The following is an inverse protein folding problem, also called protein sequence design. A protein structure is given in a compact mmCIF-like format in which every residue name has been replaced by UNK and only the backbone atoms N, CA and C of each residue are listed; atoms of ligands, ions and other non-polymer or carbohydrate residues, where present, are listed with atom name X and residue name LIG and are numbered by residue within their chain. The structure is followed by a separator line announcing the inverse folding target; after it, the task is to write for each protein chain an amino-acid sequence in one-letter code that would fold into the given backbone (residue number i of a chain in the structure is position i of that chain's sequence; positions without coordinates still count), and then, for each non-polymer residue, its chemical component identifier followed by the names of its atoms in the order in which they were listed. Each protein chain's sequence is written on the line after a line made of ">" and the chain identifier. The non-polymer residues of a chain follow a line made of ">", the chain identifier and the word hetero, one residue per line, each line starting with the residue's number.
data_IF_225250263457
#
_entry.id   IF_225250263457
#
_cell.length_a   1.000
_cell.length_b   1.000
_cell.length_c   1.000
_cell.angle_alpha   90.00
_cell.angle_beta   90.00
_cell.angle_gamma   90.00
#
_symmetry.space_group_name_H-M   'P 1'
#
loop_
_entity.id
_entity.type
_entity.pdbx_description
1 polymer ?
#
# COMPACT_ATOMS: atom_id res chain seq x y z
N UNK A 1 -23.59 9.08 -5.70
CA UNK A 1 -22.91 10.43 -5.42
C UNK A 1 -21.76 11.34 -6.09
N UNK A 2 -22.27 12.25 -6.86
CA UNK A 2 -21.32 12.53 -7.93
C UNK A 2 -20.55 13.78 -7.45
N UNK A 3 -18.70 13.13 -7.77
CA UNK A 3 -17.61 14.29 -6.69
C UNK A 3 -18.18 15.23 -7.62
N UNK A 4 -18.54 16.51 -7.21
CA UNK A 4 -18.41 17.88 -8.15
C UNK A 4 -16.75 18.21 -8.00
N UNK A 5 -16.38 18.38 -9.52
CA UNK A 5 -15.16 18.41 -9.98
C UNK A 5 -14.37 19.44 -9.64
N UNK A 6 -14.98 20.86 -8.99
CA UNK A 6 -14.85 21.94 -8.50
C UNK A 6 -14.21 21.86 -7.34
N UNK A 7 -13.61 20.79 -6.45
CA UNK A 7 -13.59 21.04 -5.04
C UNK A 7 -11.95 20.69 -4.39
N UNK A 8 -11.33 19.24 -5.89
CA UNK A 8 -9.92 18.77 -5.56
C UNK A 8 -8.79 19.41 -5.59
N UNK A 9 -8.41 20.33 -6.58
CA UNK A 9 -7.46 20.94 -6.39
C UNK A 9 -7.33 21.93 -4.71
N UNK A 10 -8.40 22.03 -4.00
CA UNK A 10 -7.86 22.88 -2.64
C UNK A 10 -7.81 21.57 -2.03
N UNK A 11 -8.11 20.37 -1.54
CA UNK A 11 -8.12 19.26 -1.41
C UNK A 11 -6.68 18.51 -1.03
N UNK A 12 -6.23 18.45 -2.38
CA UNK A 12 -4.96 17.75 -2.39
C UNK A 12 -3.87 19.13 -2.43
N UNK A 13 -4.75 20.22 -2.10
CA UNK A 13 -3.26 21.34 -1.84
C UNK A 13 -2.76 20.99 -0.14
N UNK A 14 -4.45 21.19 0.89
CA UNK A 14 -4.12 21.14 2.06
C UNK A 14 -3.80 19.81 2.37
N UNK A 15 -3.58 18.69 1.77
CA UNK A 15 -3.19 17.39 1.98
C UNK A 15 -1.75 17.54 1.62
N UNK A 16 -1.07 18.06 0.72
CA UNK A 16 0.05 18.56 0.21
C UNK A 16 0.97 19.13 1.41
N UNK A 17 -0.03 20.41 1.66
CA UNK A 17 0.48 21.18 2.82
C UNK A 17 0.46 20.47 4.34
N UNK A 18 0.14 19.58 4.81
CA UNK A 18 -0.06 18.43 5.98
C UNK A 18 1.06 17.70 5.94
N UNK A 19 1.19 16.74 4.51
CA UNK A 19 2.29 16.45 4.54
C UNK A 19 3.66 17.24 4.96
N UNK A 20 4.08 17.98 3.98
CA UNK A 20 5.44 19.27 4.40
C UNK A 20 5.40 19.80 6.00
N UNK A 21 4.16 19.55 6.55
CA UNK A 21 4.01 20.24 7.94
C UNK A 21 4.57 19.61 8.61
N UNK A 22 3.88 18.01 8.69
CA UNK A 22 4.43 16.60 9.59
C UNK A 22 5.22 16.31 9.38
N UNK A 23 6.20 16.25 7.89
CA UNK A 23 7.23 15.56 7.84
C UNK A 23 7.16 14.05 7.62
N UNK A 24 5.63 13.15 7.84
CA UNK A 24 5.95 11.94 7.86
C UNK A 24 6.61 10.82 7.57
N UNK A 25 7.42 9.84 8.40
CA UNK A 25 7.75 8.78 8.42
C UNK A 25 6.90 7.32 7.79
N UNK A 26 7.49 7.74 6.38
CA UNK A 26 6.77 6.76 5.64
C UNK A 26 7.51 5.42 5.18
N UNK A 27 7.41 4.08 6.12
CA UNK A 27 8.58 2.82 5.88
C UNK A 27 7.60 2.44 4.58
N UNK A 28 8.74 2.10 3.87
CA UNK A 28 8.60 1.86 2.03
C UNK A 28 9.13 0.63 2.43
N UNK A 29 8.11 -0.84 1.83
CA UNK A 29 8.74 -2.47 1.45
C UNK A 29 8.55 -2.19 0.24
N UNK A 30 9.07 -2.03 -0.87
CA UNK A 30 9.03 -1.91 -2.22
C UNK A 30 10.22 -2.57 -2.96
N UNK A 31 9.21 -2.53 -4.21
CA UNK A 31 10.47 -3.41 -5.39
C UNK A 31 12.11 -2.64 -5.58
N UNK A 32 13.03 -3.60 -6.18
CA UNK A 32 13.98 -3.18 -6.03
C UNK A 32 14.13 -2.17 -7.23
N UNK A 33 13.15 -1.79 -8.67
CA UNK A 33 13.44 -0.96 -9.36
C UNK A 33 12.80 -0.06 -9.45
N UNK A 34 11.53 0.40 -8.44
CA UNK A 34 11.13 1.77 -7.78
C UNK A 34 11.63 2.32 -6.57
N UNK A 35 12.58 1.60 -5.82
CA UNK A 35 13.28 2.24 -4.69
C UNK A 35 13.53 3.29 -4.37
N UNK A 36 14.59 3.73 -5.77
CA UNK A 36 15.26 5.15 -5.38
C UNK A 36 13.98 6.35 -6.27
N UNK A 37 12.94 5.76 -6.97
CA UNK A 37 12.17 6.65 -7.47
C UNK A 37 11.24 7.11 -5.80
N UNK A 38 11.13 6.05 -5.65
CA UNK A 38 9.78 6.12 -4.56
C UNK A 38 10.31 6.93 -2.87
N UNK A 39 11.79 6.55 -3.05
CA UNK A 39 12.39 7.46 -1.63
C UNK A 39 12.26 9.16 -2.53
N UNK A 40 12.85 9.30 -3.55
CA UNK A 40 13.23 10.65 -4.02
C UNK A 40 11.46 11.27 -4.18
N UNK A 41 10.23 10.89 -4.62
CA UNK A 41 9.32 11.67 -4.74
C UNK A 41 8.63 11.74 -3.58
N UNK A 42 8.72 10.70 -2.20
CA UNK A 42 8.38 11.06 -0.86
C UNK A 42 9.43 12.82 -0.73
N UNK A 43 10.26 12.20 -0.61
CA UNK A 43 11.29 13.91 -0.49
C UNK A 43 10.59 14.71 -0.74
N UNK A 44 10.80 14.39 -2.36
CA UNK A 44 10.25 16.47 -2.96
C UNK A 44 8.63 16.70 -2.30
N UNK A 45 7.50 15.93 -2.07
CA UNK A 45 6.38 15.66 -1.80
C UNK A 45 6.44 16.62 -0.36
N UNK A 46 7.83 16.35 0.96
CA UNK A 46 8.11 16.28 2.04
C UNK A 46 7.96 16.09 3.09
N UNK A 47 7.79 14.20 2.87
CA UNK A 47 7.89 13.62 3.98
C UNK A 47 9.37 12.41 3.99
N UNK A 48 9.46 11.49 5.08
CA UNK A 48 10.83 11.09 4.92
C UNK A 48 10.83 9.42 5.00
N UNK A 49 11.18 9.11 3.72
CA UNK A 49 10.98 7.58 3.03
C UNK A 49 12.42 6.73 4.09
N UNK A 50 11.50 5.59 4.48
CA UNK A 50 12.80 4.98 4.80
C UNK A 50 12.36 3.56 4.46
N UNK A 51 13.18 2.57 3.87
CA UNK A 51 13.60 1.36 3.23
C UNK A 51 13.85 -0.01 3.94
N UNK A 52 12.89 0.13 4.66
CA UNK A 52 13.13 -1.33 6.32
C UNK A 52 12.05 -2.01 6.10
N UNK A 53 12.99 -3.53 5.71
CA UNK A 53 12.13 -4.75 5.28
C UNK A 53 12.92 -6.08 6.17
N UNK A 54 14.25 -5.88 7.09
CA UNK A 54 14.60 -6.79 7.36
C UNK A 54 13.93 -7.05 9.02
N UNK A 55 13.53 -8.72 9.31
CA UNK A 55 12.86 -8.65 10.42
C UNK A 55 13.13 -8.29 11.27
N UNK A 56 14.68 -8.39 11.77
CA UNK A 56 15.63 -7.67 12.94
C UNK A 56 14.79 -6.67 13.41
N UNK A 57 14.86 -5.58 12.98
CA UNK A 57 14.74 -4.22 12.94
C UNK A 57 13.07 -3.93 12.45
N UNK A 58 12.20 -4.51 11.66
CA UNK A 58 10.89 -4.50 11.26
C UNK A 58 10.06 -4.04 12.00
N UNK A 59 9.61 -4.83 13.09
CA UNK A 59 8.70 -4.76 13.90
C UNK A 59 8.81 -3.24 14.91
N UNK A 60 9.92 -3.34 15.26
CA UNK A 60 10.22 -1.68 15.91
C UNK A 60 9.92 -0.51 14.76
N UNK A 61 10.50 -0.70 13.99
CA UNK A 61 10.49 0.39 12.61
C UNK A 61 9.31 0.57 12.42
N UNK A 62 8.30 -0.31 12.26
CA UNK A 62 7.10 -0.20 11.79
C UNK A 62 6.01 0.84 12.98
N UNK A 63 6.83 0.04 14.25
CA UNK A 63 5.43 0.86 15.21
C UNK A 63 5.81 2.41 15.44
N UNK A 64 7.38 2.94 15.14
CA UNK A 64 7.85 4.39 15.03
C UNK A 64 7.65 5.26 13.62
N UNK A 65 7.19 4.35 12.70
CA UNK A 65 6.48 4.55 11.31
C UNK A 65 4.98 5.56 11.55
N UNK A 66 4.66 6.74 11.07
CA UNK A 66 3.44 7.02 10.38
C UNK A 66 2.89 6.62 9.31
N UNK A 67 3.36 5.67 8.27
CA UNK A 67 2.59 4.79 7.51
C UNK A 67 3.45 3.90 6.63
N UNK A 68 2.68 2.60 5.91
CA UNK A 68 3.63 1.67 5.50
C UNK A 68 3.18 1.76 4.02
N UNK A 69 4.10 1.33 3.53
CA UNK A 69 3.57 1.71 2.11
C UNK A 69 4.18 0.22 1.42
N UNK A 70 3.44 -0.79 0.58
CA UNK A 70 4.01 -2.16 0.53
C UNK A 70 3.44 -1.85 -1.52
N UNK A 71 4.54 -2.72 -1.76
CA UNK A 71 4.53 -3.13 -3.52
C UNK A 71 5.67 -4.16 -3.86
N UNK A 72 4.36 -5.03 -4.65
CA UNK A 72 4.72 -6.61 -4.55
C UNK A 72 5.36 -6.67 -6.11
N UNK A 73 6.03 -5.85 -6.65
CA UNK A 73 6.76 -6.00 -7.87
C UNK A 73 8.07 -6.87 -8.03
N UNK A 74 8.93 -7.02 -7.30
CA UNK A 74 9.77 -7.68 -6.92
C UNK A 74 9.92 -8.75 -5.99
N UNK A 75 8.54 -9.63 -5.78
CA UNK A 75 8.77 -10.69 -4.87
C UNK A 75 9.68 -11.58 -4.42
N UNK A 76 10.12 -11.85 -3.58
CA UNK A 76 10.18 -13.17 -3.25
C UNK A 76 9.69 -14.00 -1.67
N UNK A 77 9.68 -14.73 -1.59
CA UNK A 77 9.38 -15.64 0.11
C UNK A 77 9.54 -15.10 1.21
N UNK A 78 10.99 -14.45 1.47
CA UNK A 78 11.41 -13.67 2.68
C UNK A 78 10.96 -12.56 2.87
N UNK A 79 10.87 -11.66 1.68
CA UNK A 79 9.98 -10.20 1.57
C UNK A 79 8.04 -10.49 1.74
N UNK A 80 7.86 -11.17 1.44
CA UNK A 80 6.29 -11.83 1.65
C UNK A 80 6.03 -12.15 3.24
N UNK A 81 6.97 -12.75 3.82
CA UNK A 81 7.36 -12.73 5.51
C UNK A 81 6.69 -11.51 6.16
N UNK A 82 8.09 -10.85 5.37
CA UNK A 82 8.16 -9.35 6.16
C UNK A 82 7.28 -8.46 5.68
N UNK A 83 6.87 -8.52 4.52
CA UNK A 83 5.63 -7.37 4.07
C UNK A 83 4.14 -8.11 5.39
N UNK A 84 3.94 -9.30 5.31
CA UNK A 84 3.20 -9.62 6.34
C UNK A 84 3.31 -9.37 7.63
N UNK A 85 4.49 -9.06 8.46
CA UNK A 85 4.91 -9.03 9.79
C UNK A 85 4.68 -7.26 9.47
N UNK A 86 5.17 -6.38 8.94
CA UNK A 86 4.82 -5.36 9.09
C UNK A 86 3.23 -5.08 9.13
N UNK A 87 2.44 -5.68 7.74
CA UNK A 87 0.92 -5.21 7.98
C UNK A 87 0.44 -5.51 9.49
N UNK A 88 0.86 -6.91 10.16
CA UNK A 88 0.21 -6.89 11.20
C UNK A 88 0.41 -5.96 12.16
N UNK A 89 1.78 -5.46 12.43
CA UNK A 89 2.21 -4.64 13.33
C UNK A 89 1.60 -3.12 12.86
N UNK A 90 1.86 -2.73 11.55
CA UNK A 90 1.07 -1.46 11.53
C UNK A 90 -0.89 -1.59 11.71
N UNK A 91 -0.96 -2.85 11.53
CA UNK A 91 -2.81 -2.72 12.30
C UNK A 91 -2.81 -2.40 13.54
N UNK A 92 -2.07 -3.59 14.48
CA UNK A 92 -2.11 -3.61 15.74
C UNK A 92 -1.83 -2.16 15.92
N UNK A 93 -0.68 -1.32 15.45
CA UNK A 93 -0.39 0.05 16.05
C UNK A 93 -1.50 1.39 15.24
N UNK A 94 -2.08 0.56 14.67
CA UNK A 94 -3.27 1.68 14.07
C UNK A 94 -2.57 2.56 13.20
N UNK A 95 -1.76 2.27 12.54
CA UNK A 95 -0.75 2.82 11.39
C UNK A 95 -1.48 2.45 10.03
N UNK A 96 -1.95 3.67 8.93
CA UNK A 96 -2.76 3.27 7.99
C UNK A 96 -1.32 2.73 7.13
N UNK A 97 -2.14 1.65 6.03
CA UNK A 97 -1.01 1.24 4.66
C UNK A 97 -1.73 0.87 3.53
N UNK A 98 -0.75 1.35 2.46
CA UNK A 98 -1.17 0.77 1.11
C UNK A 98 -0.41 -0.29 0.55
N UNK A 99 -1.30 -0.77 -0.28
CA UNK A 99 -0.73 -1.79 -1.19
C UNK A 99 -1.06 -1.64 -2.70
N UNK A 100 0.37 -1.96 -3.25
CA UNK A 100 0.53 -1.35 -4.43
C UNK A 100 0.56 -3.15 -5.81
N UNK A 101 -0.69 -3.84 -5.87
CA UNK A 101 -0.35 -4.92 -6.16
C UNK A 101 0.18 -5.19 -7.42
N UNK A 102 1.59 -4.68 -7.66
CA UNK A 102 2.03 -4.80 -8.62
C UNK A 102 2.27 -6.10 -9.87
N UNK A 103 1.64 -6.73 -10.79
CA UNK A 103 1.52 -7.87 -11.56
C UNK A 103 0.86 -8.93 -10.83
N UNK A 104 -0.26 -8.25 -9.98
CA UNK A 104 -1.13 -9.62 -9.77
C UNK A 104 -1.95 -9.68 -11.32
N UNK A 105 -2.66 -11.29 -10.91
CA UNK A 105 -3.12 -11.68 -12.52
C UNK A 105 -2.47 -12.06 -13.17
N UNK A 106 -0.63 -12.21 -13.67
CA UNK A 106 0.29 -12.30 -14.36
C UNK A 106 0.72 -13.76 -13.65
N UNK A 107 0.37 -14.18 -12.32
CA UNK A 107 1.19 -15.61 -12.50
C UNK A 107 0.42 -15.67 -10.94
N UNK A 108 0.27 -17.20 -10.48
CA UNK A 108 -0.65 -17.47 -9.49
C UNK A 108 -0.04 -16.73 -8.43
N UNK A 109 0.98 -17.52 -8.13
CA UNK A 109 2.28 -16.99 -7.25
C UNK A 109 1.84 -15.53 -6.41
N UNK A 110 1.85 -14.54 -7.60
CA UNK A 110 1.85 -13.08 -7.13
C UNK A 110 0.35 -12.78 -6.86
N UNK A 111 -0.95 -13.78 -7.12
CA UNK A 111 -1.88 -13.19 -7.08
C UNK A 111 -2.70 -13.87 -5.88
N UNK A 112 -1.71 -15.25 -5.30
CA UNK A 112 -2.20 -15.89 -3.98
C UNK A 112 -1.92 -14.84 -3.11
N UNK A 113 -0.45 -14.54 -2.73
CA UNK A 113 0.62 -13.52 -1.85
C UNK A 113 -0.65 -12.01 -2.19
N UNK A 114 -0.91 -11.48 -3.02
CA UNK A 114 -1.11 -10.48 -3.14
C UNK A 114 -2.84 -10.48 -2.15
N UNK A 115 -3.13 -11.22 -2.36
CA UNK A 115 -4.56 -11.87 -1.78
C UNK A 115 -4.66 -11.97 -0.38
N UNK A 116 -3.22 -12.57 0.14
CA UNK A 116 -2.89 -12.66 1.51
C UNK A 116 -2.58 -11.44 2.23
N UNK A 117 -2.16 -10.63 1.81
CA UNK A 117 -2.27 -9.08 1.93
C UNK A 117 -3.42 -8.21 1.75
N UNK A 118 -4.08 -8.73 1.29
CA UNK A 118 -5.22 -7.99 1.00
C UNK A 118 -6.72 -8.30 2.59
N UNK A 119 -6.20 -9.50 2.69
CA UNK A 119 -6.61 -9.84 3.93
C UNK A 119 -6.50 -9.19 5.20
N UNK A 120 -5.38 -8.95 5.11
CA UNK A 120 -5.02 -8.25 6.02
C UNK A 120 -5.22 -6.27 5.86
N UNK A 121 -6.38 -6.10 5.75
CA UNK A 121 -7.18 -5.04 5.52
C UNK A 121 -6.43 -3.64 4.87
N UNK A 122 -5.36 -3.59 3.47
CA UNK A 122 -5.10 -2.11 3.46
C UNK A 122 -5.94 -0.47 3.65
N UNK A 123 -5.49 0.47 3.53
CA UNK A 123 -6.75 1.21 3.87
C UNK A 123 -6.75 2.00 2.48
N UNK A 124 -5.87 1.48 1.54
CA UNK A 124 -5.69 1.86 0.14
C UNK A 124 -4.90 0.52 -1.19
N UNK A 125 -5.67 0.60 -1.62
CA UNK A 125 -5.09 -0.47 -3.05
C UNK A 125 -4.96 0.59 -3.93
N UNK A 126 -3.80 0.69 -4.43
CA UNK A 126 -3.38 1.46 -5.60
C UNK A 126 -2.51 0.49 -6.93
N UNK A 127 -3.54 0.47 -7.92
CA UNK A 127 -3.13 -0.04 -8.87
C UNK A 127 -3.86 -0.23 -10.48
N UNK A 128 -3.15 -0.34 -11.24
CA UNK A 128 -4.09 -0.31 -12.89
C UNK A 128 -4.83 -0.77 -12.97
N UNK A 129 -5.87 -0.55 -13.92
CA UNK A 129 -7.33 -1.30 -14.16
C UNK A 129 -7.08 -2.51 -14.25
N UNK A 130 -6.18 -3.33 -15.23
CA UNK A 130 -5.76 -4.93 -15.29
C UNK A 130 -6.08 -5.37 -13.69
N UNK A 131 -4.37 -4.57 -12.86
CA UNK A 131 -4.37 -5.06 -11.63
C UNK A 131 -5.17 -5.28 -10.71
N UNK A 132 -6.40 -4.00 -10.76
CA UNK A 132 -7.79 -3.65 -10.04
C UNK A 132 -8.50 -5.17 -10.53
N UNK A 133 -8.82 -5.29 -11.87
CA UNK A 133 -9.80 -6.18 -12.08
C UNK A 133 -9.48 -7.45 -11.59
N UNK A 134 -7.86 -8.00 -11.78
CA UNK A 134 -7.68 -9.18 -11.23
C UNK A 134 -7.41 -9.55 -9.99
N UNK A 135 -7.67 -8.14 -8.97
CA UNK A 135 -7.68 -8.55 -7.54
C UNK A 135 -9.13 -8.38 -7.28
N UNK A 136 -10.15 -8.07 -7.87
CA UNK A 136 -11.80 -7.97 -7.44
C UNK A 136 -11.97 -9.29 -8.25
N UNK A 137 -12.05 -9.78 -9.36
CA UNK A 137 -12.42 -10.94 -10.12
C UNK A 137 -11.89 -12.14 -8.89
N UNK A 138 -10.38 -12.38 -8.58
CA UNK A 138 -10.21 -13.37 -7.42
C UNK A 138 -10.87 -13.14 -6.39
N UNK A 139 -10.87 -11.59 -5.76
CA UNK A 139 -11.24 -11.91 -4.36
C UNK A 139 -12.71 -12.54 -4.01
N UNK A 140 -14.04 -12.09 -5.38
CA UNK A 140 -14.95 -12.51 -5.83
C UNK A 140 -15.10 -14.23 -5.47
N UNK A 141 -14.02 -14.54 -6.14
CA UNK A 141 -14.07 -16.28 -6.10
C UNK A 141 -13.72 -16.23 -4.50
N UNK A 142 -12.78 -15.82 -4.00
CA UNK A 142 -12.65 -16.83 -2.62
C UNK A 142 -13.36 -16.13 -1.21
N UNK A 143 -14.54 -15.03 -1.76
CA UNK A 143 -15.21 -14.67 -0.70
C UNK A 143 -16.75 -15.23 -0.62
N UNK A 144 -17.44 -15.64 -1.60
CA UNK A 144 -18.96 -15.67 -2.12
C UNK A 144 -19.65 -14.99 -2.04
N UNK A 145 -19.21 -13.46 -1.48
CA UNK A 145 -20.14 -12.68 -1.25
C UNK A 145 -20.23 -11.55 -2.50
N UNK A 146 -21.34 -11.13 -2.70
CA UNK A 146 -21.73 -10.41 -3.83
C UNK A 146 -21.29 -8.88 -3.03
N UNK A 147 -20.23 -8.11 -4.15
CA UNK A 147 -19.68 -6.75 -3.63
C UNK A 147 -20.41 -5.91 -2.68
N UNK A 148 -20.05 -5.94 -1.90
CA UNK A 148 -19.92 -4.46 -0.45
C UNK A 148 -19.05 -5.27 0.48
N UNK A 149 -18.22 -4.27 0.62
CA UNK A 149 -17.15 -4.22 2.50
C UNK A 149 -15.62 -4.27 2.12
N UNK A 150 -15.44 -2.78 1.19
CA UNK A 150 -13.78 -3.23 1.12
C UNK A 150 -13.84 -1.33 1.66
N UNK A 151 -12.98 -1.44 2.97
CA UNK A 151 -12.90 -0.44 3.67
C UNK A 151 -11.44 0.31 3.26
N UNK A 152 -10.95 -0.26 2.35
CA UNK A 152 -9.91 0.08 1.09
C UNK A 152 -10.41 0.74 0.17
N UNK A 153 -9.96 2.30 0.52
CA UNK A 153 -10.04 3.13 -0.85
C UNK A 153 -9.51 2.22 -2.25
N UNK A 154 -10.16 2.13 -3.15
CA UNK A 154 -9.00 1.46 -4.41
C UNK A 154 -9.24 2.99 -5.80
N UNK A 155 -8.40 3.03 -5.99
CA UNK A 155 -7.78 3.87 -6.88
C UNK A 155 -6.74 3.44 -8.36
N UNK A 156 -7.48 4.27 -9.18
CA UNK A 156 -6.66 4.10 -10.46
C UNK A 156 -5.90 4.51 -10.74
N UNK A 157 -4.57 4.57 -11.50
CA UNK A 157 -3.99 5.39 -11.84
C UNK A 157 -4.57 5.68 -13.56
#
# INVERSE_FOLDING_TARGET
>A
MAISTESWGSEAWKALCKVRETTPLVQCITNFVSMHIMANSLLADGASPAMVQVIEELLEFTSLSSALGINIGTLSPDWIFSMKAATIRANECQKPWVLDPVGVGATRFRTEKCIELINLKPCVIRGNVSEIMAVVGEWNVCTGESTTTCCAAVTKI
#
